data_IF_068832350340
#
_entry.id   IF_068832350340
#
_cell.length_a   1.000
_cell.length_b   1.000
_cell.length_c   1.000
_cell.angle_alpha   90.00
_cell.angle_beta   90.00
_cell.angle_gamma   90.00
#
_symmetry.space_group_name_H-M   'P 1'
#
loop_
_entity.id
_entity.type
_entity.pdbx_description
1 polymer ?
#
# COMPACT_ATOMS: atom_id res chain seq x y z
N UNK A 1 -31.92 33.06 2.31
CA UNK A 1 -31.55 32.39 3.09
C UNK A 1 -31.79 31.03 3.44
N UNK A 2 -32.94 30.25 2.32
CA UNK A 2 -33.16 29.03 1.76
C UNK A 2 -32.19 28.64 0.80
N UNK A 3 -31.21 29.19 -0.18
CA UNK A 3 -30.28 28.81 -1.16
C UNK A 3 -28.72 28.41 -0.59
N UNK A 4 -28.62 29.47 0.50
CA UNK A 4 -27.39 29.41 0.92
C UNK A 4 -27.37 28.19 1.57
N UNK A 5 -28.40 27.95 2.67
CA UNK A 5 -28.42 26.63 3.24
C UNK A 5 -27.98 25.56 2.99
N UNK A 6 -28.54 25.28 1.11
CA UNK A 6 -28.36 23.89 0.68
C UNK A 6 -27.27 23.72 0.35
N UNK A 7 -26.56 25.00 0.03
CA UNK A 7 -24.85 24.46 -0.78
C UNK A 7 -24.51 24.36 0.61
N UNK A 8 -24.59 24.76 1.38
CA UNK A 8 -23.75 24.28 2.35
C UNK A 8 -23.66 22.99 3.20
N UNK A 9 -25.31 22.35 2.83
CA UNK A 9 -25.66 20.62 3.05
C UNK A 9 -24.62 20.02 2.48
N UNK A 10 -24.88 20.42 0.59
CA UNK A 10 -24.16 19.77 -0.54
C UNK A 10 -22.59 20.02 -0.40
N UNK A 11 -22.16 21.00 0.14
CA UNK A 11 -20.74 20.62 0.13
C UNK A 11 -20.31 19.92 1.53
N UNK A 12 -20.97 19.70 2.82
CA UNK A 12 -20.95 18.84 3.64
C UNK A 12 -20.30 17.49 3.60
N UNK A 13 -21.22 17.19 2.94
CA UNK A 13 -21.66 15.51 2.16
C UNK A 13 -21.22 15.23 1.41
N UNK A 14 -20.70 16.38 0.35
CA UNK A 14 -19.66 15.89 -0.55
C UNK A 14 -18.01 15.78 0.01
N UNK A 15 -18.08 16.73 0.95
CA UNK A 15 -17.05 16.51 1.73
C UNK A 15 -16.35 15.68 2.81
N UNK A 16 -17.44 14.88 3.33
CA UNK A 16 -17.55 14.02 4.12
C UNK A 16 -17.53 12.94 3.12
N UNK A 17 -18.03 12.67 2.11
CA UNK A 17 -17.99 11.44 1.59
C UNK A 17 -16.24 11.19 1.23
N UNK A 18 -15.62 12.04 0.58
CA UNK A 18 -14.57 12.55 -0.09
C UNK A 18 -13.63 11.89 1.35
N UNK A 19 -13.71 12.39 2.57
CA UNK A 19 -12.94 12.18 3.57
C UNK A 19 -12.73 10.58 4.12
N UNK A 20 -14.66 10.14 3.46
CA UNK A 20 -14.47 8.59 3.96
C UNK A 20 -14.14 7.86 2.67
N UNK A 21 -14.01 8.27 1.68
CA UNK A 21 -13.20 7.31 0.38
C UNK A 21 -11.91 7.57 0.28
N UNK A 22 -11.22 8.85 0.87
CA UNK A 22 -9.42 8.52 1.28
C UNK A 22 -9.06 7.33 2.16
N UNK A 23 -9.98 7.83 3.27
CA UNK A 23 -10.00 6.81 4.40
C UNK A 23 -10.19 5.29 3.99
N UNK A 24 -10.95 4.67 3.38
CA UNK A 24 -10.74 3.52 2.43
C UNK A 24 -10.09 3.10 1.69
N UNK A 25 -9.65 3.86 0.81
CA UNK A 25 -8.56 3.75 -0.10
C UNK A 25 -6.58 3.01 0.65
N UNK A 26 -6.75 4.19 1.69
CA UNK A 26 -5.93 4.21 3.05
C UNK A 26 -5.53 2.83 3.28
N UNK A 27 -6.79 2.40 3.98
CA UNK A 27 -7.10 1.32 4.79
C UNK A 27 -6.94 0.01 3.58
N UNK A 28 -7.64 -0.05 2.67
CA UNK A 28 -7.17 -0.88 1.53
C UNK A 28 -5.46 -1.08 1.26
N UNK A 29 -4.80 -0.26 1.37
CA UNK A 29 -3.24 -0.13 0.93
C UNK A 29 -2.78 -1.00 1.98
N UNK A 30 -3.18 -0.53 3.23
CA UNK A 30 -2.02 -1.00 4.41
C UNK A 30 -2.98 -2.34 4.81
N UNK A 31 -4.41 -2.83 4.07
CA UNK A 31 -4.25 -3.98 4.20
C UNK A 31 -3.67 -4.94 3.25
N UNK A 32 -3.73 -4.31 2.12
CA UNK A 32 -2.16 -5.17 0.84
C UNK A 32 -0.94 -5.84 1.06
N UNK A 33 -0.55 -4.47 2.10
CA UNK A 33 0.81 -4.30 2.38
C UNK A 33 1.16 -5.60 3.78
N UNK A 34 -0.18 -5.59 4.57
CA UNK A 34 -0.18 -6.72 5.64
C UNK A 34 -0.40 -7.99 5.16
N UNK A 35 -0.73 -8.39 3.65
CA UNK A 35 -0.91 -9.81 2.94
C UNK A 35 0.34 -9.82 2.68
N UNK A 36 1.03 -9.17 1.77
CA UNK A 36 2.18 -9.19 1.21
C UNK A 36 2.91 -9.48 2.46
N UNK A 37 3.45 -8.63 3.31
CA UNK A 37 4.44 -8.77 4.36
C UNK A 37 4.05 -10.34 4.75
N UNK A 38 2.66 -11.03 5.48
CA UNK A 38 2.22 -12.23 6.01
C UNK A 38 2.68 -13.41 5.20
N UNK A 39 2.23 -13.36 3.68
CA UNK A 39 2.80 -14.26 2.54
C UNK A 39 4.46 -14.38 2.81
N UNK A 40 5.17 -13.22 2.71
CA UNK A 40 6.69 -12.87 2.85
C UNK A 40 6.95 -13.98 3.95
N UNK A 41 6.65 -13.57 5.25
CA UNK A 41 6.78 -14.15 6.36
C UNK A 41 6.63 -15.88 6.53
N UNK A 42 5.40 -16.03 6.19
CA UNK A 42 4.97 -17.60 5.94
C UNK A 42 5.64 -18.28 5.16
N UNK A 43 6.40 -17.79 4.18
CA UNK A 43 6.76 -18.67 2.58
C UNK A 43 8.72 -18.24 3.73
N UNK A 44 9.37 -17.44 3.86
CA UNK A 44 10.44 -17.43 4.33
C UNK A 44 10.81 -18.41 5.22
N UNK A 45 9.62 -18.45 6.23
CA UNK A 45 9.46 -19.29 7.49
C UNK A 45 9.86 -21.30 6.97
N UNK A 46 9.08 -20.86 6.28
CA UNK A 46 9.36 -22.65 5.56
C UNK A 46 10.28 -22.65 5.17
N UNK A 47 10.86 -22.06 3.77
CA UNK A 47 12.03 -22.42 3.34
C UNK A 47 13.19 -22.56 4.53
N UNK A 48 13.52 -21.48 5.29
CA UNK A 48 14.02 -21.93 6.49
C UNK A 48 13.87 -23.28 7.44
N UNK A 49 12.84 -23.30 7.52
CA UNK A 49 12.61 -24.77 8.27
C UNK A 49 13.06 -26.13 7.39
N UNK A 50 12.74 -25.78 6.34
CA UNK A 50 13.09 -27.34 4.87
C UNK A 50 14.87 -27.33 5.00
N UNK A 51 14.99 -26.08 4.33
CA UNK A 51 16.61 -25.68 4.73
C UNK A 51 17.78 -26.43 6.00
N UNK A 52 16.81 -25.86 7.09
CA UNK A 52 17.16 -26.49 8.67
C UNK A 52 17.41 -28.12 8.61
N UNK A 53 16.24 -28.53 7.90
CA UNK A 53 15.80 -30.05 8.03
C UNK A 53 16.48 -31.20 6.84
N UNK A 54 16.72 -30.01 5.69
CA UNK A 54 17.77 -30.81 4.82
C UNK A 54 19.41 -30.68 5.17
N UNK A 55 19.94 -29.97 6.23
CA UNK A 55 21.45 -30.38 6.56
C UNK A 55 21.71 -31.80 6.49
N UNK A 56 22.61 -31.86 5.64
CA UNK A 56 23.62 -33.11 5.55
C UNK A 56 24.72 -32.59 6.77
N UNK A 57 25.07 -33.99 7.28
CA UNK A 57 26.29 -34.28 7.65
C UNK A 57 27.38 -33.32 7.61
N UNK A 58 27.85 -31.95 7.52
CA UNK A 58 28.90 -31.11 7.17
C UNK A 58 28.56 -30.08 5.70
N UNK A 59 26.94 -29.35 5.73
CA UNK A 59 26.64 -28.80 5.15
C UNK A 59 26.66 -27.49 5.77
N UNK A 60 26.91 -26.32 5.33
CA UNK A 60 26.49 -25.07 5.96
C UNK A 60 25.63 -24.67 5.47
N UNK A 61 24.62 -24.25 6.87
CA UNK A 61 23.54 -23.88 6.80
C UNK A 61 23.11 -22.63 6.45
N UNK A 62 24.42 -21.76 5.86
CA UNK A 62 24.40 -20.14 5.13
C UNK A 62 24.55 -20.39 3.58
N UNK A 63 23.61 -21.17 3.34
CA UNK A 63 23.81 -21.04 2.10
C UNK A 63 23.21 -20.12 1.40
N UNK A 64 23.94 -18.94 0.66
CA UNK A 64 23.37 -18.23 0.04
C UNK A 64 22.51 -18.43 -1.00
N UNK A 65 21.86 -19.16 -1.36
CA UNK A 65 20.54 -19.68 -2.12
C UNK A 65 19.17 -19.54 -1.35
N UNK A 66 19.35 -19.90 -0.12
CA UNK A 66 18.65 -19.65 0.78
C UNK A 66 18.08 -18.58 1.07
N UNK A 67 18.79 -17.20 1.06
CA UNK A 67 18.67 -16.03 1.66
C UNK A 67 18.33 -15.12 0.23
N UNK A 68 18.60 -15.39 -0.98
CA UNK A 68 18.51 -14.86 -2.25
C UNK A 68 16.99 -14.66 -2.21
N UNK A 69 16.26 -15.63 -1.95
CA UNK A 69 14.21 -15.47 -2.50
C UNK A 69 14.03 -14.18 -1.41
N UNK A 70 14.91 -14.32 -0.28
CA UNK A 70 14.23 -13.52 0.69
C UNK A 70 14.46 -12.02 0.66
N UNK A 71 16.01 -11.76 -0.16
CA UNK A 71 16.69 -10.97 -0.32
C UNK A 71 15.67 -9.76 -1.42
N UNK A 72 15.73 -10.55 -2.32
CA UNK A 72 14.86 -9.64 -3.77
C UNK A 72 13.26 -9.78 -3.75
N UNK A 73 12.82 -10.67 -2.62
CA UNK A 73 11.68 -10.53 -2.35
C UNK A 73 11.26 -9.52 -1.31
N UNK A 74 12.16 -9.32 -0.34
CA UNK A 74 12.20 -8.09 0.53
C UNK A 74 12.55 -6.64 -0.07
N UNK A 75 12.76 -6.31 -1.57
CA UNK A 75 13.13 -5.46 -1.92
C UNK A 75 11.67 -4.75 -2.76
N UNK A 76 10.99 -6.13 -2.91
CA UNK A 76 9.59 -5.73 -3.31
C UNK A 76 9.04 -5.25 -2.41
N UNK A 77 9.07 -6.27 -1.27
CA UNK A 77 8.48 -5.70 0.32
C UNK A 77 8.38 -4.58 0.77
N UNK A 78 10.26 -3.62 0.65
CA UNK A 78 10.32 -2.58 0.76
C UNK A 78 10.01 -1.56 0.07
N UNK A 79 9.85 -2.18 -1.29
CA UNK A 79 8.78 -0.94 -2.00
C UNK A 79 7.51 -0.74 -2.05
N UNK A 80 6.76 -2.10 -1.68
CA UNK A 80 5.50 -2.00 -1.60
C UNK A 80 5.40 -1.10 0.06
N UNK A 81 6.02 -1.30 1.41
CA UNK A 81 5.88 -0.50 2.38
C UNK A 81 6.48 0.83 1.96
N UNK A 82 6.89 1.36 1.34
CA UNK A 82 7.53 2.75 0.68
C UNK A 82 6.29 3.41 0.15
N UNK A 83 5.80 2.65 -0.85
CA UNK A 83 4.58 3.00 -1.54
C UNK A 83 3.10 3.27 -0.55
N UNK A 84 3.28 2.58 0.39
CA UNK A 84 1.81 2.58 1.65
C UNK A 84 2.55 3.97 2.20
N UNK A 85 3.44 4.04 3.01
CA UNK A 85 3.11 4.41 4.12
C UNK A 85 4.20 6.11 3.87
N UNK A 86 5.40 6.05 2.59
CA UNK A 86 5.84 7.05 2.46
C UNK A 86 4.78 8.72 2.03
N UNK A 87 3.92 8.47 1.51
CA UNK A 87 2.92 9.52 1.17
C UNK A 87 2.37 10.12 2.30
N UNK A 88 2.35 9.55 3.42
CA UNK A 88 1.90 9.78 4.93
C UNK A 88 2.84 10.59 5.60
N UNK A 89 4.38 9.88 5.49
CA UNK A 89 5.26 10.56 6.31
C UNK A 89 5.94 11.59 5.46
N UNK A 90 6.11 11.92 4.15
CA UNK A 90 6.48 12.83 3.39
C UNK A 90 6.18 13.69 3.01
N UNK A 91 5.01 13.85 2.20
CA UNK A 91 4.44 14.59 1.00
C UNK A 91 3.16 15.33 1.81
N UNK A 92 2.96 14.73 3.09
CA UNK A 92 1.43 15.18 3.73
C UNK A 92 0.47 15.25 2.98
N UNK A 93 -1.07 15.68 3.07
CA UNK A 93 -2.28 15.99 2.57
C UNK A 93 -2.31 16.44 1.37
N UNK A 94 -1.60 17.64 0.88
CA UNK A 94 -1.39 18.72 0.12
C UNK A 94 -0.86 17.92 -1.22
N UNK A 95 -0.14 17.08 -1.10
CA UNK A 95 0.55 16.17 -2.10
C UNK A 95 -0.81 15.02 -2.63
N UNK A 96 -1.76 14.44 -1.71
CA UNK A 96 -2.45 13.38 -2.17
C UNK A 96 -3.21 14.39 -2.62
N UNK A 97 -3.68 15.51 -2.26
CA UNK A 97 -5.17 16.26 -2.98
C UNK A 97 -4.49 16.80 -4.24
N UNK A 98 -3.49 16.87 -4.50
CA UNK A 98 -2.98 17.25 -6.07
C UNK A 98 -3.02 16.47 -6.43
N UNK A 99 -2.67 14.65 -6.30
CA UNK A 99 -3.02 14.00 -7.26
C UNK A 99 -4.26 13.48 -7.06
N UNK A 100 -5.37 13.72 -5.91
CA UNK A 100 -6.58 13.31 -6.60
C UNK A 100 -7.51 14.77 -7.68
N UNK A 101 -7.27 16.01 -7.36
CA UNK A 101 -7.22 16.60 -8.07
C UNK A 101 -7.03 16.57 -9.89
N UNK A 102 -5.82 16.07 -9.75
CA UNK A 102 -5.37 15.92 -11.40
C UNK A 102 -6.01 14.36 -12.03
N UNK A 103 -6.35 13.39 -10.53
CA UNK A 103 -7.06 11.78 -11.68
C UNK A 103 -8.12 12.00 -11.97
N UNK A 104 -9.10 12.99 -11.24
CA UNK A 104 -10.40 13.69 -11.10
C UNK A 104 -10.43 14.32 -12.64
N UNK A 105 -9.33 15.38 -12.80
CA UNK A 105 -9.56 15.97 -14.22
C UNK A 105 -9.26 15.12 -15.10
N UNK A 106 -8.53 14.14 -15.05
CA UNK A 106 -8.16 13.28 -16.01
C UNK A 106 -9.37 12.28 -16.79
N UNK A 107 -10.07 11.65 -15.75
CA UNK A 107 -11.53 10.94 -15.63
C UNK A 107 -12.31 11.70 -16.57
N UNK A 108 -12.34 13.29 -15.84
CA UNK A 108 -13.46 13.80 -16.59
C UNK A 108 -12.80 14.42 -18.15
N UNK A 109 -11.35 14.99 -18.52
CA UNK A 109 -11.55 15.15 -19.34
C UNK A 109 -11.25 13.35 -20.76
N UNK A 110 -11.16 12.23 -20.18
CA UNK A 110 -11.56 10.90 -20.76
C UNK A 110 -12.88 10.80 -21.43
N UNK A 111 -13.75 11.28 -20.68
CA UNK A 111 -15.55 10.94 -20.48
C UNK A 111 -15.79 11.95 -21.64
N UNK A 112 -15.09 13.20 -22.16
CA UNK A 112 -15.55 13.64 -22.48
C UNK A 112 -15.09 14.35 -24.37
N UNK A 113 -14.04 13.58 -24.38
CA UNK A 113 -13.47 13.01 -25.99
C UNK A 113 -14.21 11.69 -26.28
#
# INVERSE_FOLDING_TARGET
MKKIKTTEIMETNSTEELEYQEALIRVKKIKGFYTHLTVYLVVNIMILINNYQDLEAGESFFQWRSFTTAFFWGIGLLSHALSTFMPNWIFGKSWEDRKIKKFLEKEKSEKWE
#
